data_IF_391607328690
#
_entry.id   IF_391607328690
#
_cell.length_a   1.000
_cell.length_b   1.000
_cell.length_c   1.000
_cell.angle_alpha   90.00
_cell.angle_beta   90.00
_cell.angle_gamma   90.00
#
_symmetry.space_group_name_H-M   'P 1'
#
loop_
_entity.id
_entity.type
_entity.pdbx_description
1 polymer ?
#
# COMPACT_ATOMS: atom_id res chain seq x y z
N UNK A 1 -32.46 -10.66 -4.04
CA UNK A 1 -31.24 -10.93 -3.89
C UNK A 1 -30.26 -11.77 -4.90
N UNK A 2 -29.57 -11.27 -5.88
CA UNK A 2 -29.32 -12.64 -6.79
C UNK A 2 -27.53 -12.65 -6.23
N UNK A 3 -28.05 -14.07 -5.75
CA UNK A 3 -26.63 -14.17 -5.34
C UNK A 3 -25.77 -15.01 -6.57
N UNK A 4 -24.64 -14.13 -6.21
CA UNK A 4 -23.58 -14.40 -7.37
C UNK A 4 -23.00 -15.59 -6.76
N UNK A 5 -22.86 -16.79 -7.95
CA UNK A 5 -22.53 -17.92 -7.53
C UNK A 5 -21.08 -17.49 -6.82
N UNK A 6 -21.16 -18.18 -5.46
CA UNK A 6 -20.14 -18.30 -4.24
C UNK A 6 -18.60 -18.74 -5.19
N UNK A 7 -17.43 -17.91 -5.51
CA UNK A 7 -16.46 -18.64 -6.50
C UNK A 7 -15.78 -19.85 -6.03
N UNK A 8 -15.38 -21.15 -6.75
CA UNK A 8 -14.61 -22.01 -7.06
C UNK A 8 -13.63 -21.48 -6.52
N UNK A 9 -13.00 -22.55 -5.16
CA UNK A 9 -12.26 -22.43 -4.47
C UNK A 9 -11.00 -22.82 -5.33
N UNK A 10 -10.19 -21.52 -5.54
CA UNK A 10 -8.51 -21.74 -6.50
C UNK A 10 -7.91 -22.02 -5.70
N UNK A 11 -6.97 -23.04 -6.71
CA UNK A 11 -5.74 -23.89 -5.85
C UNK A 11 -4.64 -22.74 -5.62
N UNK A 12 -3.70 -23.40 -5.24
CA UNK A 12 -2.38 -21.93 -4.76
C UNK A 12 -1.74 -22.22 -5.84
N UNK A 13 -1.56 -22.93 -6.95
CA UNK A 13 -0.52 -23.46 -8.11
C UNK A 13 -1.21 -22.75 -9.31
N UNK A 14 -2.93 -22.38 -9.30
CA UNK A 14 -3.51 -21.57 -10.43
C UNK A 14 -3.09 -19.98 -9.63
N UNK A 15 -3.04 -19.93 -8.49
CA UNK A 15 -2.71 -18.28 -7.99
C UNK A 15 -1.40 -17.87 -8.67
N UNK A 16 -0.18 -19.22 -8.01
CA UNK A 16 1.04 -18.84 -8.94
C UNK A 16 1.18 -18.65 -9.93
N UNK A 17 0.28 -19.00 -10.79
CA UNK A 17 0.26 -18.66 -12.37
C UNK A 17 -0.36 -17.23 -12.89
N UNK A 18 -1.12 -16.87 -12.05
CA UNK A 18 -1.65 -16.19 -12.34
C UNK A 18 -0.71 -14.60 -12.08
N UNK A 19 -0.07 -14.91 -10.84
CA UNK A 19 0.76 -13.80 -10.28
C UNK A 19 1.93 -13.79 -11.25
N UNK A 20 2.75 -14.88 -11.77
CA UNK A 20 3.47 -14.87 -13.20
C UNK A 20 3.23 -14.32 -14.29
N UNK A 21 1.77 -14.79 -15.02
CA UNK A 21 1.45 -14.31 -15.35
C UNK A 21 1.31 -12.50 -15.62
N UNK A 22 0.83 -12.16 -14.71
CA UNK A 22 0.62 -10.55 -14.26
C UNK A 22 1.68 -10.07 -14.20
N UNK A 23 3.36 -11.02 -14.17
CA UNK A 23 4.40 -10.00 -14.57
C UNK A 23 5.54 -10.40 -13.47
N UNK A 24 4.95 -10.68 -12.20
CA UNK A 24 5.98 -11.03 -10.90
C UNK A 24 7.23 -11.59 -11.16
N UNK A 25 8.55 -10.88 -11.48
CA UNK A 25 9.95 -11.47 -11.75
C UNK A 25 10.05 -12.36 -10.95
N UNK A 26 10.75 -13.86 -11.07
CA UNK A 26 11.31 -14.67 -9.87
C UNK A 26 12.87 -14.18 -10.01
N UNK A 27 13.13 -14.38 -8.61
CA UNK A 27 14.38 -13.93 -7.91
C UNK A 27 14.51 -12.19 -7.55
N UNK A 28 13.06 -11.89 -7.91
CA UNK A 28 12.91 -9.94 -7.72
C UNK A 28 12.54 -9.65 -6.42
N UNK A 29 12.80 -8.65 -5.63
CA UNK A 29 11.61 -8.09 -4.89
C UNK A 29 9.87 -7.65 -5.04
N UNK A 30 9.17 -8.20 -4.03
CA UNK A 30 7.79 -7.72 -4.41
C UNK A 30 7.56 -7.24 -3.00
N UNK A 31 6.52 -6.04 -2.86
CA UNK A 31 6.17 -5.27 -1.63
C UNK A 31 4.67 -5.38 -2.35
N UNK A 32 3.84 -6.13 -1.97
CA UNK A 32 2.33 -6.30 -1.87
C UNK A 32 1.33 -5.73 -0.68
N UNK A 33 0.70 -4.97 -1.14
CA UNK A 33 -0.61 -4.55 -0.64
C UNK A 33 -1.91 -5.49 -1.00
N UNK A 34 -2.55 -6.24 0.13
CA UNK A 34 -3.69 -6.78 -0.53
C UNK A 34 -4.44 -6.98 0.60
N UNK A 35 -5.93 -7.22 -0.11
CA UNK A 35 -7.39 -7.69 0.84
C UNK A 35 -7.68 -9.09 0.64
N UNK A 36 -7.24 -9.83 1.64
CA UNK A 36 -7.89 -11.49 1.26
C UNK A 36 -9.09 -11.58 1.22
N UNK A 37 -9.79 -10.47 1.42
CA UNK A 37 -11.90 -10.49 1.38
C UNK A 37 -11.91 -10.72 0.00
N UNK A 38 -11.32 -9.60 -1.51
CA UNK A 38 -11.25 -9.91 -2.38
C UNK A 38 -10.27 -10.83 -3.39
N UNK A 39 -9.46 -11.35 -2.50
CA UNK A 39 -8.75 -12.34 -3.07
C UNK A 39 -9.29 -14.02 -3.01
N UNK A 40 -9.79 -14.27 -1.60
CA UNK A 40 -10.67 -15.56 -1.25
C UNK A 40 -12.13 -15.85 -2.17
N UNK A 41 -12.36 -17.16 -2.32
CA UNK A 41 -11.65 -18.04 -1.52
C UNK A 41 -10.21 -18.59 -2.14
N UNK A 42 -9.17 -19.27 -1.65
CA UNK A 42 -8.09 -19.69 -1.88
C UNK A 42 -7.43 -20.71 -1.19
N UNK A 43 -7.26 -21.78 -1.74
CA UNK A 43 -6.84 -22.85 -1.21
C UNK A 43 -5.47 -23.04 -0.04
N UNK A 44 -5.60 -23.26 1.08
CA UNK A 44 -5.07 -22.98 2.38
C UNK A 44 -5.27 -21.82 2.90
N UNK A 45 -6.12 -20.79 2.12
CA UNK A 45 -6.81 -19.30 3.07
C UNK A 45 -5.33 -18.86 2.59
N UNK A 46 -5.66 -17.72 3.69
CA UNK A 46 -4.20 -16.33 3.32
C UNK A 46 -2.94 -17.37 3.76
N UNK A 47 -2.52 -18.73 4.59
CA UNK A 47 -1.70 -19.40 4.34
C UNK A 47 -1.13 -19.44 2.98
N UNK A 48 -2.12 -20.11 1.90
CA UNK A 48 -2.35 -20.84 0.68
C UNK A 48 -1.44 -19.30 -0.22
N UNK A 49 -2.37 -18.04 -0.24
CA UNK A 49 -2.06 -17.16 -0.62
C UNK A 49 -0.15 -16.36 -0.87
N UNK A 50 0.15 -16.35 0.70
CA UNK A 50 1.73 -16.02 1.32
C UNK A 50 2.69 -17.15 0.11
N UNK A 51 2.40 -18.99 0.09
CA UNK A 51 2.55 -19.70 -0.48
C UNK A 51 2.54 -19.34 -1.83
N UNK A 52 1.94 -19.22 -2.24
CA UNK A 52 1.67 -18.90 -3.88
C UNK A 52 2.68 -17.52 -4.40
N UNK A 53 2.62 -16.22 -3.25
CA UNK A 53 3.45 -15.58 -3.47
C UNK A 53 5.17 -15.60 -3.86
N UNK A 54 5.07 -16.48 -2.37
CA UNK A 54 6.66 -17.00 -2.14
C UNK A 54 7.37 -17.53 -3.51
N UNK A 55 6.19 -18.85 -3.80
CA UNK A 55 6.73 -19.58 -5.17
C UNK A 55 6.80 -19.21 -6.43
N UNK A 56 5.77 -17.75 -6.47
CA UNK A 56 5.66 -17.08 -7.49
C UNK A 56 6.76 -16.27 -7.32
N UNK A 57 7.93 -15.76 -6.70
CA UNK A 57 9.17 -14.97 -6.39
C UNK A 57 9.99 -16.34 -6.80
N UNK A 58 10.04 -17.70 -6.26
CA UNK A 58 11.08 -18.22 -5.93
C UNK A 58 12.08 -18.24 -4.73
N UNK A 59 13.22 -19.57 -4.93
CA UNK A 59 13.65 -19.34 -3.74
C UNK A 59 14.86 -18.36 -3.72
N UNK A 60 15.26 -17.12 -4.30
CA UNK A 60 16.01 -16.38 -4.59
C UNK A 60 15.45 -15.21 -4.59
N UNK A 61 13.86 -14.62 -4.24
CA UNK A 61 12.71 -13.52 -4.41
C UNK A 61 12.61 -13.52 -2.70
N UNK A 62 12.26 -12.06 -2.80
CA UNK A 62 12.52 -11.75 -1.36
C UNK A 62 10.79 -10.89 -1.20
N UNK A 63 9.80 -11.34 -0.34
CA UNK A 63 8.48 -10.62 -0.20
C UNK A 63 8.67 -10.05 0.56
N UNK A 64 7.78 -8.52 0.36
CA UNK A 64 7.70 -7.83 1.72
C UNK A 64 6.58 -7.14 1.69
N UNK A 65 5.82 -6.93 3.06
CA UNK A 65 4.57 -6.72 2.88
C UNK A 65 4.50 -5.47 4.39
N UNK A 66 3.65 -4.24 4.18
CA UNK A 66 3.56 -3.55 5.31
C UNK A 66 2.83 -3.97 6.60
N UNK A 67 3.70 -3.81 8.01
CA UNK A 67 3.38 -4.48 9.23
C UNK A 67 3.22 -3.24 10.52
N UNK A 68 3.09 -2.50 10.15
CA UNK A 68 2.69 -1.89 11.33
C UNK A 68 1.90 -1.94 12.37
N UNK A 69 1.82 -1.46 13.64
CA UNK A 69 0.95 -1.45 14.44
C UNK A 69 -0.52 -0.63 14.48
N UNK A 70 -0.04 0.16 14.57
CA UNK A 70 -1.42 1.78 14.14
C UNK A 70 -1.29 1.82 15.45
N UNK A 71 -0.39 1.42 17.25
CA UNK A 71 -0.62 2.21 18.30
C UNK A 71 0.56 3.02 18.81
N UNK A 72 0.46 4.37 18.68
CA UNK A 72 1.28 5.31 18.72
C UNK A 72 1.75 5.47 20.04
N UNK A 73 1.07 5.25 21.14
CA UNK A 73 1.37 4.57 22.54
C UNK A 73 2.35 4.15 23.08
N UNK A 74 2.25 2.77 22.82
CA UNK A 74 3.00 1.44 23.05
C UNK A 74 4.30 1.40 21.85
N UNK A 75 5.52 1.17 22.39
CA UNK A 75 6.87 0.63 21.57
C UNK A 75 6.47 -0.57 21.11
N UNK A 76 7.22 -0.98 20.01
CA UNK A 76 6.68 -1.96 18.86
C UNK A 76 7.72 -3.11 19.45
N UNK A 77 7.12 -4.04 19.69
CA UNK A 77 7.81 -5.40 19.79
C UNK A 77 8.18 -6.10 18.36
N UNK A 78 8.37 -6.33 17.54
CA UNK A 78 8.65 -7.20 16.39
C UNK A 78 7.95 -8.56 16.21
N UNK A 79 7.98 -9.07 17.61
CA UNK A 79 7.84 -10.60 17.78
C UNK A 79 5.87 -10.52 18.46
N UNK A 80 5.60 -9.54 18.90
CA UNK A 80 4.30 -9.72 19.36
C UNK A 80 3.25 -8.39 19.28
N UNK A 81 4.00 -7.18 18.83
CA UNK A 81 2.63 -6.64 17.80
C UNK A 81 1.87 -6.65 17.00
N UNK A 82 0.41 -7.13 17.38
CA UNK A 82 -0.11 -7.00 15.96
C UNK A 82 0.39 -5.81 14.89
N UNK A 83 -0.89 -6.31 14.02
CA UNK A 83 -0.34 -5.56 12.64
C UNK A 83 -1.73 -4.82 12.62
N UNK A 84 -1.47 -3.98 12.25
CA UNK A 84 -3.11 -2.80 12.23
C UNK A 84 -3.94 -3.15 11.54
N UNK A 85 -5.51 -3.18 12.08
CA UNK A 85 -6.50 -3.15 11.34
C UNK A 85 -7.17 -2.71 9.85
N UNK A 86 -6.35 -1.58 9.74
CA UNK A 86 -6.41 -0.50 8.70
C UNK A 86 -5.49 -1.07 7.68
N UNK A 87 -4.53 -1.92 7.79
CA UNK A 87 -3.21 -2.59 6.57
C UNK A 87 -4.33 -2.84 5.51
N UNK A 88 -4.01 -2.14 4.52
CA UNK A 88 -5.38 -2.40 3.36
C UNK A 88 -6.11 -1.54 3.02
N UNK A 89 -6.80 -0.60 3.27
CA UNK A 89 -7.09 0.31 3.28
C UNK A 89 -6.23 1.38 2.21
N UNK A 90 -4.91 1.75 2.79
CA UNK A 90 -4.32 2.74 1.82
C UNK A 90 -3.50 1.49 1.15
N UNK A 91 -3.61 1.42 -0.69
CA UNK A 91 -3.67 0.43 -1.83
C UNK A 91 -2.27 0.64 -2.03
N UNK A 92 -1.53 1.83 -1.86
CA UNK A 92 -0.38 1.67 -2.43
C UNK A 92 0.68 2.98 -1.44
N UNK A 93 1.63 2.67 -0.59
CA UNK A 93 2.68 3.36 0.25
C UNK A 93 3.71 3.79 -0.47
N UNK A 94 4.07 3.16 -1.79
CA UNK A 94 5.22 3.89 -2.62
C UNK A 94 4.66 5.27 -3.08
N UNK A 95 3.31 5.62 -2.66
CA UNK A 95 3.20 7.33 -3.14
C UNK A 95 3.13 8.36 -2.28
N UNK A 96 3.44 7.97 -0.57
CA UNK A 96 3.77 8.13 0.26
C UNK A 96 5.46 8.89 0.40
N UNK A 97 5.76 7.80 -0.63
CA UNK A 97 7.33 8.26 -0.88
C UNK A 97 7.84 9.15 -1.59
N UNK A 98 7.07 9.10 -2.71
CA UNK A 98 6.60 9.50 -3.92
C UNK A 98 6.51 11.39 -3.26
N UNK A 99 6.01 11.39 -2.49
CA UNK A 99 5.33 12.71 -2.02
C UNK A 99 6.71 13.57 -1.08
N UNK A 100 7.35 12.50 -0.07
CA UNK A 100 8.80 12.83 0.36
C UNK A 100 9.38 13.58 -0.92
N UNK A 101 9.69 12.71 -1.72
CA UNK A 101 10.52 12.68 -2.60
C UNK A 101 10.46 14.01 -3.55
N UNK A 102 9.09 14.47 -3.85
CA UNK A 102 8.57 15.47 -4.36
C UNK A 102 8.67 17.30 -3.32
N UNK A 103 8.99 17.04 -2.16
CA UNK A 103 9.11 17.67 -1.32
C UNK A 103 7.71 18.54 -1.36
N UNK A 104 6.51 17.88 -0.94
CA UNK A 104 4.88 18.24 -0.76
C UNK A 104 5.13 19.23 0.18
N UNK A 105 4.79 20.03 0.34
CA UNK A 105 4.66 21.31 1.61
C UNK A 105 3.79 20.77 3.27
N UNK A 106 2.48 19.87 2.96
CA UNK A 106 1.88 19.64 4.11
C UNK A 106 2.66 18.17 5.14
N UNK A 107 2.42 18.97 6.17
CA UNK A 107 3.48 18.09 7.36
C UNK A 107 2.49 18.03 8.39
N UNK A 108 1.42 17.10 8.90
CA UNK A 108 0.38 16.77 9.89
C UNK A 108 1.48 16.51 11.16
N UNK A 109 0.88 16.77 12.36
CA UNK A 109 1.59 16.79 13.48
C UNK A 109 1.06 15.03 14.46
N UNK A 110 1.61 14.00 14.01
CA UNK A 110 2.05 13.26 14.62
C UNK A 110 3.37 12.74 15.22
N UNK A 111 2.99 11.51 16.24
CA UNK A 111 3.94 11.17 16.93
C UNK A 111 3.85 9.31 17.39
N UNK A 112 5.12 8.62 17.23
CA UNK A 112 5.01 7.49 18.02
C UNK A 112 5.76 7.26 18.94
N UNK A 113 5.38 6.16 20.10
CA UNK A 113 6.68 5.72 21.20
C UNK A 113 7.23 4.26 20.87
N UNK A 114 8.60 5.25 21.14
CA UNK A 114 10.01 3.72 20.98
C UNK A 114 10.87 3.25 22.14
N UNK A 115 10.73 2.27 22.57
CA UNK A 115 12.02 1.62 23.62
C UNK A 115 13.13 2.38 23.48
N UNK A 116 13.67 3.18 24.18
CA UNK A 116 14.56 3.62 24.64
C UNK A 116 15.89 3.64 25.51
N UNK A 117 16.34 3.13 26.06
CA UNK A 117 17.66 2.32 27.31
C UNK A 117 16.57 1.63 28.25
N UNK A 118 15.47 1.07 27.76
CA UNK A 118 14.48 0.57 28.14
C UNK A 118 13.34 1.22 28.85
N UNK A 119 13.46 2.51 28.43
CA UNK A 119 11.89 3.51 28.84
C UNK A 119 10.71 3.44 27.48
N UNK A 120 9.64 3.87 27.83
CA UNK A 120 9.12 4.08 26.80
C UNK A 120 9.62 5.74 26.59
N UNK A 121 9.85 6.46 24.90
CA UNK A 121 9.96 7.70 24.76
C UNK A 121 9.48 8.08 23.84
N UNK A 122 8.34 9.03 23.82
CA UNK A 122 7.62 9.72 22.59
C UNK A 122 8.40 10.51 21.76
N UNK A 123 7.96 10.44 20.16
CA UNK A 123 8.69 10.79 19.40
C UNK A 123 7.24 11.52 18.78
N UNK A 124 7.91 12.91 18.77
CA UNK A 124 6.50 13.92 17.97
C UNK A 124 7.14 14.13 16.23
N UNK A 125 6.70 13.83 15.13
CA UNK A 125 7.12 14.20 14.22
C UNK A 125 5.90 14.92 13.34
N UNK A 126 6.44 15.60 12.22
CA UNK A 126 5.60 15.91 11.06
C UNK A 126 5.24 14.98 9.98
N UNK A 127 4.10 14.76 9.31
CA UNK A 127 4.01 13.75 8.26
C UNK A 127 2.78 13.99 7.08
N UNK A 128 3.25 13.03 6.01
CA UNK A 128 2.38 13.55 4.60
C UNK A 128 1.60 12.36 4.81
N UNK A 129 0.89 12.65 5.57
CA UNK A 129 -0.29 11.96 5.94
C UNK A 129 -1.67 12.66 5.79
N UNK A 130 -2.83 12.00 5.35
CA UNK A 130 -4.42 12.50 4.48
C UNK A 130 -4.82 11.10 4.20
N UNK A 131 -6.48 11.21 3.54
CA UNK A 131 -7.32 10.19 3.36
C UNK A 131 -6.49 9.03 2.22
N UNK A 132 -5.85 9.62 1.49
CA UNK A 132 -5.40 8.99 0.69
C UNK A 132 -6.17 8.49 -0.62
N UNK A 133 -7.52 8.50 -0.98
CA UNK A 133 -8.60 8.58 -1.85
C UNK A 133 -7.84 9.32 -3.17
N UNK A 134 -7.18 10.22 -2.94
CA UNK A 134 -6.28 11.18 -4.00
C UNK A 134 -5.64 10.20 -5.08
N UNK A 135 -4.59 8.89 -4.23
CA UNK A 135 -3.77 8.64 -4.84
C UNK A 135 -4.63 7.29 -6.01
N UNK A 136 -5.60 7.42 -6.06
CA UNK A 136 -6.20 6.71 -7.96
C UNK A 136 -6.05 7.03 -8.61
N UNK A 137 -5.58 8.43 -9.18
CA UNK A 137 -5.30 9.14 -10.08
C UNK A 137 -4.04 8.46 -10.61
N UNK A 138 -3.24 7.56 -10.16
CA UNK A 138 -1.94 6.95 -10.25
C UNK A 138 -2.27 5.73 -10.99
N UNK A 139 -3.18 5.18 -10.99
CA UNK A 139 -3.79 4.13 -11.87
C UNK A 139 -3.81 4.83 -13.49
N UNK A 140 -4.50 5.98 -13.45
CA UNK A 140 -4.58 6.41 -15.29
C UNK A 140 -3.25 6.72 -15.11
N UNK A 141 -2.21 7.38 -14.99
CA UNK A 141 -0.88 8.21 -15.03
C UNK A 141 -0.43 6.57 -15.51
N UNK A 142 -0.34 5.67 -14.96
CA UNK A 142 0.59 4.72 -14.85
C UNK A 142 0.49 3.33 -16.48
N UNK A 143 -1.00 3.58 -16.73
CA UNK A 143 -1.98 2.94 -17.45
C UNK A 143 -1.56 3.34 -18.66
N UNK A 144 -1.81 4.99 -19.20
CA UNK A 144 -1.58 4.89 -20.23
C UNK A 144 -0.43 5.23 -20.60
N UNK A 145 0.81 5.30 -19.42
CA UNK A 145 2.13 4.72 -20.11
C UNK A 145 2.31 3.28 -20.28
N UNK A 146 1.41 2.52 -20.34
CA UNK A 146 2.16 1.51 -20.23
C UNK A 146 3.27 0.64 -19.47
N UNK A 147 2.88 1.29 -17.72
CA UNK A 147 3.77 1.17 -17.07
C UNK A 147 3.26 0.26 -15.59
N UNK A 148 2.10 -0.14 -15.86
CA UNK A 148 0.71 -0.72 -14.60
C UNK A 148 0.32 -2.12 -15.93
N UNK A 149 0.80 -2.92 -15.05
CA UNK A 149 0.02 -4.70 -15.66
C UNK A 149 -1.18 -4.86 -14.81
N UNK A 150 -2.21 -5.08 -15.58
CA UNK A 150 -3.36 -5.65 -14.56
C UNK A 150 -4.14 -7.03 -15.01
N UNK A 151 -4.58 -7.66 -14.46
CA UNK A 151 -5.02 -8.78 -13.90
C UNK A 151 -5.54 -9.67 -12.46
N UNK A 152 -6.01 -10.79 -13.26
CA UNK A 152 -6.64 -11.34 -11.97
C UNK A 152 -5.58 -12.27 -11.10
N UNK A 153 -6.02 -12.06 -9.53
CA UNK A 153 -4.98 -13.00 -8.72
C UNK A 153 -5.74 -13.93 -7.53
N UNK A 154 -5.97 -14.90 -7.95
CA UNK A 154 -7.40 -15.63 -7.17
C UNK A 154 -8.49 -14.87 -7.56
N UNK A 155 -9.20 -14.56 -6.60
CA UNK A 155 -10.64 -13.63 -7.15
C UNK A 155 -10.46 -12.29 -7.56
N UNK A 156 -9.47 -11.47 -7.35
CA UNK A 156 -9.06 -9.94 -6.81
C UNK A 156 -8.75 -9.49 -8.21
N UNK A 157 -9.23 -8.22 -8.70
CA UNK A 157 -8.50 -7.60 -9.31
C UNK A 157 -6.97 -7.25 -9.16
N UNK A 158 -6.03 -7.06 -9.39
CA UNK A 158 -4.04 -7.02 -9.41
C UNK A 158 -3.68 -6.30 -10.16
N UNK A 159 -3.61 -5.28 -9.49
CA UNK A 159 -2.19 -4.66 -10.80
C UNK A 159 -0.81 -4.40 -9.63
N UNK A 160 0.32 -4.20 -10.83
CA UNK A 160 1.47 -4.90 -10.66
C UNK A 160 1.84 -3.44 -11.66
N UNK A 161 3.06 -2.78 -10.75
CA UNK A 161 3.90 -1.27 -11.42
C UNK A 161 4.79 -1.79 -10.72
N UNK A 162 6.41 -1.29 -11.11
CA UNK A 162 7.98 -1.07 -10.77
C UNK A 162 7.57 0.34 -9.74
N UNK A 163 8.19 -0.19 -8.63
CA UNK A 163 7.89 1.06 -7.68
C UNK A 163 8.91 2.49 -8.11
N UNK A 164 10.21 2.11 -9.32
CA UNK A 164 10.63 3.29 -9.32
C UNK A 164 9.43 4.24 -10.37
N UNK A 165 8.70 3.39 -11.06
CA UNK A 165 8.26 4.02 -11.98
C UNK A 165 6.84 4.48 -11.19
N UNK A 166 6.24 4.01 -10.21
CA UNK A 166 5.46 4.69 -9.35
C UNK A 166 5.88 6.25 -8.93
N UNK A 167 7.36 6.05 -8.53
CA UNK A 167 7.58 7.17 -7.81
C UNK A 167 8.18 8.22 -8.79
N UNK A 168 8.84 7.73 -10.01
CA UNK A 168 8.77 8.98 -10.74
C UNK A 168 7.21 9.56 -11.45
N UNK A 169 6.96 8.57 -12.04
CA UNK A 169 5.79 9.13 -12.51
C UNK A 169 4.86 10.03 -11.56
N UNK A 170 4.93 9.82 -10.17
CA UNK A 170 3.83 10.37 -9.15
C UNK A 170 5.06 11.89 -8.83
N UNK A 171 6.02 11.84 -8.96
CA UNK A 171 6.75 12.85 -8.81
C UNK A 171 6.59 14.18 -10.07
N UNK A 172 6.58 13.43 -10.90
CA UNK A 172 6.21 14.56 -12.23
C UNK A 172 5.26 15.32 -12.06
N UNK A 173 3.76 14.79 -11.82
CA UNK A 173 3.04 15.54 -11.27
C UNK A 173 2.56 16.17 -9.96
N UNK A 174 3.48 15.81 -9.08
CA UNK A 174 3.67 16.71 -8.11
C UNK A 174 4.28 17.97 -8.08
N UNK A 175 5.26 18.02 -9.21
CA UNK A 175 6.20 18.89 -9.65
C UNK A 175 5.19 20.24 -9.67
N UNK A 176 4.24 19.75 -10.14
CA UNK A 176 3.41 20.37 -10.98
C UNK A 176 2.54 21.32 -9.87
N UNK A 177 1.68 20.03 -9.38
CA UNK A 177 0.95 20.59 -8.22
C UNK A 177 1.11 19.46 -7.07
N UNK A 178 1.87 20.07 -5.86
CA UNK A 178 2.57 19.47 -4.84
C UNK A 178 0.86 19.00 -3.69
N UNK A 179 -0.20 19.89 -4.01
CA UNK A 179 -1.46 19.76 -3.42
C UNK A 179 -2.17 18.26 -3.90
N UNK A 180 -1.82 17.97 -5.33
CA UNK A 180 -2.52 17.08 -6.12
C UNK A 180 -3.75 16.03 -5.68
N UNK A 181 -3.15 15.27 -4.31
CA UNK A 181 -3.35 14.26 -3.52
C UNK A 181 -4.56 14.45 -2.87
N UNK A 182 -4.49 15.81 -2.05
CA UNK A 182 -5.77 16.24 -1.20
C UNK A 182 -6.71 16.60 -1.99
N UNK A 183 -7.69 16.05 -1.34
CA UNK A 183 -9.04 16.86 -1.68
C UNK A 183 -9.43 18.35 -2.03
N UNK A 184 -9.91 18.59 -2.87
CA UNK A 184 -10.14 20.03 -2.98
C UNK A 184 -10.93 21.04 -1.90
N UNK A 185 -10.66 21.86 -1.60
CA UNK A 185 -11.17 22.49 -0.23
C UNK A 185 -12.58 22.69 -0.38
N UNK A 186 -13.52 22.48 1.00
CA UNK A 186 -14.98 22.22 0.62
C UNK A 186 -15.42 20.55 0.63
N UNK A 187 -14.74 19.83 -0.06
CA UNK A 187 -14.98 18.38 -0.14
C UNK A 187 -15.48 17.53 0.81
N UNK A 188 -15.05 18.31 2.39
CA UNK A 188 -16.21 17.51 3.41
C UNK A 188 -14.98 16.35 3.89
N UNK A 189 -13.36 16.33 3.37
CA UNK A 189 -12.41 15.78 3.88
C UNK A 189 -11.80 16.16 5.07
N UNK A 190 -12.19 15.59 6.42
CA UNK A 190 -11.11 16.66 7.96
C UNK A 190 -10.02 16.25 7.42
N UNK A 191 -9.33 14.73 7.04
CA UNK A 191 -7.66 14.66 7.07
C UNK A 191 -6.97 15.46 6.18
N UNK A 192 -7.98 15.73 4.63
CA UNK A 192 -6.97 16.34 3.74
C UNK A 192 -7.25 17.94 3.82
N UNK A 193 -8.17 19.09 4.94
CA UNK A 193 -8.39 19.47 4.93
C UNK A 193 -6.90 20.00 5.92
N UNK A 194 -6.71 19.10 7.18
CA UNK A 194 -5.60 19.10 8.21
C UNK A 194 -4.84 19.07 7.48
N UNK A 195 -4.26 18.47 6.94
CA UNK A 195 -3.13 18.49 5.93
C UNK A 195 -2.64 19.82 4.85
N UNK A 196 -4.26 20.42 4.44
CA UNK A 196 -4.16 21.58 3.94
C UNK A 196 -3.24 22.57 4.95
N UNK A 197 -4.38 22.28 5.88
CA UNK A 197 -4.16 23.92 6.94
C UNK A 197 -2.71 23.49 7.70
N UNK A 198 -2.15 22.43 7.40
CA UNK A 198 -0.45 22.17 8.05
C UNK A 198 0.17 22.70 7.24
N UNK A 199 0.16 23.06 5.84
CA UNK A 199 0.98 23.91 4.85
C UNK A 199 1.76 25.49 5.13
N UNK A 200 2.86 25.26 5.73
CA UNK A 200 3.20 26.34 6.36
C UNK A 200 4.03 27.43 4.87
N UNK A 201 3.51 28.47 5.46
CA UNK A 201 3.80 29.39 4.22
C UNK A 201 5.39 29.77 4.11
#
# INVERSE_FOLDING_TARGET
>A
MNGQPVPGNIRQADVTTQLRALGVAEGGVLLVHTSFRATRPVEGGPRGLIAALREALGPHGTLVMPSWSGDDQVPFDPRTAPTSPDLGVAADTTLHLAELLAGVPYRVPKQCTVLAEGRPVRIDYGENDHCCAGFVVADAWLRERGLQREGRVGHAHARLARARDIVQVAREHLAENPLLFLHPPGAGCADCDEARTSVVA
#
